data_IF_095594877544
#
_entry.id   IF_095594877544
#
_cell.length_a   1.000
_cell.length_b   1.000
_cell.length_c   1.000
_cell.angle_alpha   90.00
_cell.angle_beta   90.00
_cell.angle_gamma   90.00
#
_symmetry.space_group_name_H-M   'P 1'
#
loop_
_entity.id
_entity.type
_entity.pdbx_description
1 polymer ?
#
# COMPACT_ATOMS: atom_id res chain seq x y z
N UNK A 1 -2.11 2.00 -10.08
CA UNK A 1 -1.84 1.05 -10.25
C UNK A 1 -2.92 0.51 -8.52
N UNK A 2 -3.77 -0.65 -8.35
CA UNK A 2 -4.36 -0.79 -7.76
C UNK A 2 -3.89 -1.06 -6.12
N UNK A 3 -3.36 -0.50 -4.89
CA UNK A 3 -2.83 -0.50 -4.11
C UNK A 3 -4.02 0.06 -2.81
N UNK A 4 -3.36 -0.55 -1.55
CA UNK A 4 -4.00 -0.32 -0.72
C UNK A 4 -3.17 0.74 0.53
N UNK A 5 -3.70 1.53 1.53
CA UNK A 5 -2.74 2.15 2.06
C UNK A 5 -2.65 1.70 3.46
N UNK A 6 -1.57 1.81 4.20
CA UNK A 6 -1.10 1.88 5.65
C UNK A 6 -0.84 3.58 6.45
N UNK A 7 -1.56 3.28 6.93
CA UNK A 7 -1.39 4.83 8.18
C UNK A 7 -0.43 4.69 8.83
N UNK A 8 0.56 5.52 8.94
CA UNK A 8 1.49 5.08 9.79
C UNK A 8 1.40 6.41 10.90
N UNK A 9 1.27 5.89 12.13
CA UNK A 9 1.08 7.41 13.16
C UNK A 9 2.96 8.06 13.19
N UNK A 10 2.82 9.42 12.66
CA UNK A 10 3.80 10.59 13.13
C UNK A 10 4.12 10.53 14.78
N UNK A 11 3.05 10.51 15.85
CA UNK A 11 3.37 10.54 17.14
C UNK A 11 3.65 12.36 17.70
N UNK A 12 3.52 13.18 16.43
CA UNK A 12 3.26 14.44 17.17
C UNK A 12 4.46 14.66 16.13
N UNK A 13 5.54 14.23 15.65
CA UNK A 13 6.59 15.07 14.59
C UNK A 13 6.44 15.56 13.05
N UNK A 14 4.93 15.30 12.55
CA UNK A 14 4.50 16.31 11.52
C UNK A 14 3.48 15.41 11.46
N UNK A 15 2.86 15.29 10.39
CA UNK A 15 1.53 14.77 8.91
C UNK A 15 1.59 13.06 9.12
N UNK A 16 0.76 12.64 9.47
CA UNK A 16 0.89 11.13 9.26
C UNK A 16 1.40 10.19 8.15
N UNK A 17 2.07 9.55 8.03
CA UNK A 17 2.76 9.12 6.61
C UNK A 17 1.51 8.28 5.77
N UNK A 18 1.71 7.88 5.14
CA UNK A 18 0.65 7.06 4.16
C UNK A 18 1.57 5.89 3.00
N UNK A 19 1.97 4.84 3.66
CA UNK A 19 2.68 3.85 3.07
C UNK A 19 1.55 2.76 2.15
N UNK A 20 1.76 3.14 0.80
CA UNK A 20 1.06 2.07 -0.78
C UNK A 20 1.30 0.48 -0.59
N UNK A 21 0.49 -0.41 -0.39
CA UNK A 21 1.18 -1.86 -0.54
C UNK A 21 -0.01 -1.76 -1.20
N UNK A 22 0.30 -3.12 -2.49
CA UNK A 22 -0.01 -3.93 -3.67
C UNK A 22 -1.11 -5.16 -2.89
N UNK A 23 -1.65 -5.06 -2.95
CA UNK A 23 -3.22 -6.59 -2.88
C UNK A 23 -2.15 -7.34 -3.14
N UNK A 24 -1.76 -8.96 -2.67
CA UNK A 24 -1.61 -9.67 -2.44
C UNK A 24 -2.41 -10.76 -2.93
N UNK A 25 -3.70 -10.54 -3.08
CA UNK A 25 -4.20 -11.32 -3.02
C UNK A 25 -6.54 -10.72 -2.75
N UNK A 26 -7.47 -11.87 -3.09
CA UNK A 26 -8.56 -10.83 -2.86
C UNK A 26 -8.95 -10.73 -1.07
N UNK A 27 -9.19 -9.69 -0.96
CA UNK A 27 -10.13 -9.20 0.43
C UNK A 27 -10.37 -10.26 1.04
N UNK A 28 -10.90 -10.17 2.04
CA UNK A 28 -11.12 -10.92 3.26
C UNK A 28 -11.77 -10.03 4.46
N UNK A 29 -13.38 -10.15 4.06
CA UNK A 29 -13.90 -9.06 5.37
C UNK A 29 -13.26 -8.32 5.39
N UNK A 30 -13.21 -7.54 6.29
CA UNK A 30 -12.14 -6.32 6.51
C UNK A 30 -10.03 -6.83 6.78
N UNK A 31 -9.96 -7.38 5.92
CA UNK A 31 -8.84 -7.91 6.06
C UNK A 31 -8.10 -7.91 4.45
N UNK A 32 -7.76 -7.39 3.72
CA UNK A 32 -6.51 -7.53 2.85
C UNK A 32 -5.67 -7.29 3.36
N UNK A 33 -5.09 -9.33 2.30
CA UNK A 33 -3.38 -9.53 2.31
C UNK A 33 -2.51 -8.42 1.19
N UNK A 34 -1.37 -8.48 1.62
CA UNK A 34 -0.37 -7.31 0.99
C UNK A 34 1.00 -8.39 0.23
N UNK A 35 1.04 -7.61 -1.22
CA UNK A 35 2.28 -8.78 -1.31
C UNK A 35 3.77 -8.76 -1.43
N UNK A 36 4.26 -7.99 0.01
CA UNK A 36 5.46 -8.21 0.63
C UNK A 36 4.95 -8.89 2.41
N UNK A 37 3.94 -9.81 2.26
CA UNK A 37 3.96 -10.38 3.67
C UNK A 37 2.78 -11.62 3.29
N UNK A 38 3.03 -13.25 3.33
CA UNK A 38 2.29 -13.98 3.25
C UNK A 38 1.64 -14.26 4.25
N UNK A 39 1.82 -13.07 5.57
CA UNK A 39 1.24 -13.88 7.01
C UNK A 39 0.50 -12.03 7.01
N UNK A 40 0.86 -11.58 6.63
CA UNK A 40 0.32 -9.88 7.36
C UNK A 40 -0.58 -9.55 5.93
N UNK A 41 -1.91 -8.47 6.80
CA UNK A 41 -2.18 -7.61 5.37
C UNK A 41 -2.63 -6.68 6.45
N UNK A 42 -3.59 -5.76 5.94
CA UNK A 42 -4.07 -4.56 6.72
C UNK A 42 -5.34 -4.58 6.75
N UNK A 43 -6.08 -4.34 7.86
CA UNK A 43 -7.09 -3.95 8.19
C UNK A 43 -7.67 -3.11 7.83
N UNK A 44 -8.97 -3.37 6.89
CA UNK A 44 -9.71 -2.50 6.30
C UNK A 44 -10.47 -1.66 6.97
N UNK A 45 -10.56 -0.09 7.27
CA UNK A 45 -11.69 0.30 6.08
C UNK A 45 -11.20 0.77 5.43
N UNK A 46 -10.35 1.13 4.49
CA UNK A 46 -9.52 1.67 3.28
C UNK A 46 -9.77 0.84 2.07
N UNK A 47 -10.70 1.70 0.89
CA UNK A 47 -10.53 0.47 0.06
C UNK A 47 -10.08 0.96 -1.19
N UNK A 48 -8.92 -0.07 -1.75
CA UNK A 48 -8.21 0.19 -2.92
C UNK A 48 -8.27 1.12 -3.61
N UNK A 49 -7.16 1.47 -3.85
CA UNK A 49 -7.15 2.71 -4.93
C UNK A 49 -6.09 2.86 -6.27
N UNK A 50 -6.36 3.54 -6.93
CA UNK A 50 -5.32 3.00 -7.73
C UNK A 50 -4.53 4.62 -7.71
N UNK A 51 -3.38 4.03 -7.76
CA UNK A 51 -2.20 4.79 -6.94
C UNK A 51 -1.16 4.84 -8.43
N UNK A 52 -0.34 6.16 -8.88
CA UNK A 52 0.88 6.05 -9.54
C UNK A 52 1.85 5.29 -8.80
N UNK A 53 2.65 4.58 -9.56
CA UNK A 53 3.93 3.89 -9.30
C UNK A 53 5.06 5.26 -8.63
N UNK A 54 5.03 6.28 -9.47
CA UNK A 54 5.95 7.53 -8.97
C UNK A 54 4.77 8.76 -8.45
N UNK A 55 5.14 8.38 -6.86
CA UNK A 55 4.39 9.21 -6.22
C UNK A 55 5.54 10.84 -5.90
N UNK A 56 4.85 11.77 -6.10
CA UNK A 56 5.36 13.22 -5.92
C UNK A 56 4.65 13.92 -4.38
N UNK A 57 3.21 12.86 -4.15
CA UNK A 57 3.17 13.66 -2.88
C UNK A 57 3.72 13.33 -1.69
N UNK A 58 4.13 14.52 -1.06
CA UNK A 58 4.61 14.38 0.06
C UNK A 58 3.91 13.94 1.81
N UNK A 59 4.54 12.87 2.05
CA UNK A 59 3.84 11.98 3.46
C UNK A 59 3.68 10.52 2.80
N UNK A 60 3.21 10.70 1.45
CA UNK A 60 2.96 9.54 0.54
C UNK A 60 4.67 8.75 0.22
N UNK A 61 4.00 7.25 -0.25
CA UNK A 61 5.44 6.63 -0.22
C UNK A 61 5.10 4.95 -0.76
N UNK A 62 5.52 4.44 -1.12
CA UNK A 62 5.18 3.37 -1.27
C UNK A 62 5.79 2.07 -0.93
N UNK A 63 5.71 1.24 -0.38
CA UNK A 63 6.47 -0.03 0.05
C UNK A 63 7.40 -0.66 -1.01
N UNK A 64 8.62 -0.70 -0.53
CA UNK A 64 9.80 -1.18 -1.37
C UNK A 64 9.40 -2.11 -2.07
N UNK A 65 9.15 -3.16 -1.77
CA UNK A 65 9.16 -4.51 -1.97
C UNK A 65 7.61 -4.74 -2.92
N UNK A 66 6.21 -3.62 -2.45
CA UNK A 66 5.57 -3.78 -3.28
C UNK A 66 5.32 -3.04 -4.59
N UNK A 67 6.30 -1.56 -4.54
CA UNK A 67 6.74 -0.88 -5.71
C UNK A 67 7.27 -2.66 -6.50
N UNK A 68 8.18 -2.81 -6.07
CA UNK A 68 9.29 -3.30 -7.50
C UNK A 68 8.04 -4.64 -7.75
N UNK A 69 6.82 -5.23 -7.30
CA UNK A 69 6.09 -6.26 -7.66
C UNK A 69 5.27 -5.38 -8.53
N UNK A 70 4.69 -4.23 -8.41
CA UNK A 70 3.80 -3.73 -9.24
C UNK A 70 4.46 -2.76 -10.72
N UNK A 71 6.02 -2.51 -10.18
CA UNK A 71 6.53 -2.33 -11.70
C UNK A 71 6.74 -3.89 -12.61
N UNK A 72 7.13 -4.85 -11.82
CA UNK A 72 6.95 -5.80 -12.63
C UNK A 72 5.79 -6.09 -13.45
N UNK A 73 4.35 -6.11 -13.18
CA UNK A 73 3.21 -6.39 -13.35
C UNK A 73 3.06 -5.01 -14.60
N UNK A 74 3.37 -4.17 -14.89
CA UNK A 74 3.40 -3.08 -15.45
C UNK A 74 3.86 -3.04 -16.52
N UNK A 75 4.87 -4.35 -16.89
CA UNK A 75 5.66 -4.41 -18.27
C UNK A 75 5.56 -5.90 -18.64
N UNK A 76 4.24 -6.10 -18.42
CA UNK A 76 3.67 -7.66 -18.80
C UNK A 76 2.50 -6.99 -19.77
#
# INVERSE_FOLDING_TARGET
>A
MRAVPERVPNYGRGPDNLIWHKPGGRAVADFQPIACSDTEGLVMPWSAKDVPLDLDEPGQRWCPDCLAVARKETRR
#
